data_IF_250526685776
#
_entry.id   IF_250526685776
#
_cell.length_a   1.000
_cell.length_b   1.000
_cell.length_c   1.000
_cell.angle_alpha   90.00
_cell.angle_beta   90.00
_cell.angle_gamma   90.00
#
_symmetry.space_group_name_H-M   'P 1'
#
loop_
_entity.id
_entity.type
_entity.pdbx_description
1 polymer ?
#
# COMPACT_ATOMS: atom_id res chain seq x y z
N UNK A 1 6.02 -32.16 21.67
CA UNK A 1 4.55 -31.97 20.67
C UNK A 1 4.52 -30.79 19.52
N UNK A 2 5.12 -30.73 18.38
CA UNK A 2 4.89 -29.81 17.17
C UNK A 2 3.15 -29.42 17.18
N UNK A 3 2.82 -28.62 17.46
CA UNK A 3 1.23 -28.35 16.95
C UNK A 3 1.18 -28.22 15.83
N UNK A 4 0.42 -28.77 15.30
CA UNK A 4 0.40 -28.72 14.05
C UNK A 4 -0.61 -27.41 13.61
N UNK A 5 0.21 -26.52 13.74
CA UNK A 5 -0.62 -25.22 13.16
C UNK A 5 -1.48 -25.25 11.97
N UNK A 6 -1.19 -25.73 11.21
CA UNK A 6 -2.15 -25.69 10.17
C UNK A 6 -2.77 -26.62 10.09
N UNK A 7 -3.07 -27.45 10.76
CA UNK A 7 -4.99 -28.00 11.23
C UNK A 7 -5.87 -27.48 11.20
N UNK A 8 -6.60 -26.28 10.71
CA UNK A 8 -7.42 -25.58 11.00
C UNK A 8 -9.31 -26.31 10.47
N UNK A 9 -10.17 -25.86 10.79
CA UNK A 9 -11.73 -26.20 10.21
C UNK A 9 -12.05 -25.93 9.10
N UNK A 10 -12.57 -26.99 8.74
CA UNK A 10 -12.68 -27.57 7.07
C UNK A 10 -13.43 -26.36 6.58
N UNK A 11 -12.69 -25.65 5.61
CA UNK A 11 -12.90 -24.69 4.85
C UNK A 11 -12.17 -23.15 5.51
N UNK A 12 -11.44 -23.27 6.24
CA UNK A 12 -10.98 -21.83 6.83
C UNK A 12 -10.05 -21.71 5.24
N UNK A 13 -9.18 -22.49 4.69
CA UNK A 13 -8.05 -22.40 3.57
C UNK A 13 -9.27 -21.70 2.36
N UNK A 14 -10.58 -22.26 2.44
CA UNK A 14 -11.40 -21.64 1.36
C UNK A 14 -11.38 -20.23 1.05
N UNK A 15 -11.84 -20.14 2.68
CA UNK A 15 -12.54 -18.50 3.16
C UNK A 15 -11.10 -17.61 2.81
N UNK A 16 -9.88 -18.16 3.88
CA UNK A 16 -8.68 -17.46 3.27
C UNK A 16 -8.12 -16.98 2.02
N UNK A 17 -8.56 -18.27 0.88
CA UNK A 17 -8.67 -17.64 -0.34
C UNK A 17 -9.08 -16.70 -0.90
N UNK A 18 -10.58 -16.82 -0.57
CA UNK A 18 -11.45 -15.87 -0.79
C UNK A 18 -11.79 -14.31 -0.33
N UNK A 19 -11.25 -14.72 0.84
CA UNK A 19 -10.96 -13.11 0.82
C UNK A 19 -9.40 -12.28 0.68
N UNK A 20 -8.15 -13.52 0.89
CA UNK A 20 -7.30 -12.65 0.18
C UNK A 20 -6.89 -12.59 -1.60
N UNK A 21 -8.31 -13.39 -2.36
CA UNK A 21 -8.16 -13.31 -3.86
C UNK A 21 -8.32 -11.90 -4.17
N UNK A 22 -9.73 -11.35 -3.79
CA UNK A 22 -9.94 -9.89 -4.20
C UNK A 22 -9.11 -8.89 -3.62
N UNK A 23 -8.52 -9.03 -2.22
CA UNK A 23 -7.63 -8.32 -1.64
C UNK A 23 -6.22 -7.89 -2.68
N UNK A 24 -5.74 -9.34 -3.30
CA UNK A 24 -4.62 -8.99 -4.36
C UNK A 24 -5.03 -8.77 -5.59
N UNK A 25 -6.27 -8.84 -5.95
CA UNK A 25 -6.42 -8.10 -7.20
C UNK A 25 -6.75 -6.95 -7.05
N UNK A 26 -7.30 -6.21 -5.91
CA UNK A 26 -7.61 -4.63 -5.96
C UNK A 26 -6.33 -3.89 -5.93
N UNK A 27 -5.33 -4.62 -5.20
CA UNK A 27 -3.45 -4.02 -5.20
C UNK A 27 -3.26 -4.20 -6.58
N UNK A 28 -3.52 -5.22 -7.36
CA UNK A 28 -3.05 -5.48 -8.53
C UNK A 28 -3.52 -4.64 -9.24
N UNK A 29 -5.04 -4.11 -9.46
CA UNK A 29 -5.34 -3.16 -10.39
C UNK A 29 -5.06 -1.89 -9.85
N UNK A 30 -4.51 -1.69 -8.90
CA UNK A 30 -4.16 -0.03 -8.21
C UNK A 30 -2.67 -0.13 -8.69
N UNK A 31 -2.04 -0.90 -8.74
CA UNK A 31 -0.54 -0.72 -9.28
C UNK A 31 -0.58 -0.86 -10.84
N UNK A 32 -1.48 -1.41 -11.67
CA UNK A 32 -1.68 -1.72 -12.70
C UNK A 32 -1.97 -0.23 -13.99
N UNK A 33 -2.89 0.01 -12.78
CA UNK A 33 -3.71 1.33 -13.25
C UNK A 33 -2.14 2.90 -12.92
N UNK A 34 -1.79 2.62 -12.21
CA UNK A 34 -0.21 3.31 -12.29
C UNK A 34 0.49 3.60 -13.16
N UNK A 35 0.32 2.02 -13.57
CA UNK A 35 1.59 1.71 -14.66
C UNK A 35 0.83 2.48 -16.01
N UNK A 36 -0.44 1.74 -16.27
CA UNK A 36 -1.08 2.10 -17.54
C UNK A 36 -0.98 4.07 -17.84
N UNK A 37 -1.48 4.64 -17.00
CA UNK A 37 -1.61 6.11 -16.60
C UNK A 37 0.22 6.48 -17.22
N UNK A 38 1.24 5.85 -16.31
CA UNK A 38 2.42 6.34 -16.93
C UNK A 38 2.70 6.09 -18.28
N UNK A 39 2.64 5.15 -18.62
CA UNK A 39 2.60 4.36 -20.38
C UNK A 39 1.81 4.99 -20.85
N UNK A 40 0.70 5.64 -20.78
CA UNK A 40 -0.11 6.13 -22.01
C UNK A 40 0.12 7.78 -22.06
N UNK A 41 0.42 8.27 -20.99
CA UNK A 41 1.06 9.92 -21.00
C UNK A 41 2.91 10.06 -21.39
N UNK A 42 3.83 8.67 -21.88
CA UNK A 42 5.11 8.56 -21.63
C UNK A 42 4.73 8.70 -23.35
N UNK A 43 3.89 8.22 -24.18
CA UNK A 43 3.54 8.26 -25.41
C UNK A 43 3.17 9.71 -25.83
N UNK A 44 2.64 10.55 -25.54
CA UNK A 44 2.96 11.89 -25.68
C UNK A 44 4.35 12.71 -25.93
N UNK A 45 5.13 12.26 -25.26
CA UNK A 45 6.31 13.31 -25.35
C UNK A 45 7.13 12.19 -23.66
N UNK A 46 8.67 13.12 -24.05
CA UNK A 46 9.02 12.77 -22.66
C UNK A 46 9.03 14.01 -21.75
N UNK A 47 8.42 15.20 -21.77
CA UNK A 47 8.41 16.31 -21.68
C UNK A 47 7.45 16.18 -20.36
N UNK A 48 6.18 15.70 -21.09
CA UNK A 48 5.07 15.34 -20.58
C UNK A 48 5.09 14.34 -19.73
N UNK A 49 6.07 13.06 -19.94
CA UNK A 49 6.09 12.33 -18.78
C UNK A 49 6.62 12.60 -17.80
N UNK A 50 7.71 13.58 -17.45
CA UNK A 50 8.48 14.31 -16.50
C UNK A 50 7.75 14.92 -15.92
N UNK A 51 7.09 15.89 -16.79
CA UNK A 51 6.02 16.54 -15.46
C UNK A 51 5.29 15.69 -14.89
N UNK A 52 4.01 14.44 -15.74
CA UNK A 52 3.47 13.97 -14.82
C UNK A 52 3.83 13.14 -13.52
N UNK A 53 4.98 12.91 -13.40
CA UNK A 53 6.11 12.24 -13.05
C UNK A 53 6.72 13.14 -11.69
N UNK A 54 6.60 14.54 -11.72
CA UNK A 54 7.28 15.56 -10.77
C UNK A 54 5.85 15.42 -10.15
N UNK A 55 4.86 15.73 -10.73
CA UNK A 55 3.49 15.54 -10.04
C UNK A 55 3.08 15.09 -9.26
N UNK A 56 3.24 13.51 -9.81
CA UNK A 56 2.99 12.31 -9.18
C UNK A 56 3.71 11.84 -7.54
N UNK A 57 4.97 12.93 -7.43
CA UNK A 57 5.86 12.97 -6.35
C UNK A 57 4.73 13.23 -5.28
N UNK A 58 4.25 14.66 -5.06
CA UNK A 58 3.77 15.03 -3.31
C UNK A 58 2.41 14.31 -3.91
N UNK A 59 1.63 13.70 -4.75
CA UNK A 59 0.18 12.63 -4.73
C UNK A 59 0.65 11.65 -3.89
N UNK A 60 1.77 10.83 -4.23
CA UNK A 60 2.34 9.68 -3.24
C UNK A 60 2.17 10.08 -1.87
N UNK A 61 2.87 10.97 -1.36
CA UNK A 61 2.64 11.37 -0.06
C UNK A 61 0.96 11.48 0.47
N UNK A 62 -0.15 11.96 -0.11
CA UNK A 62 -1.15 12.00 0.30
C UNK A 62 -1.38 10.58 0.29
N UNK A 63 -1.59 9.38 -0.65
CA UNK A 63 -1.68 8.18 -0.85
C UNK A 63 -1.14 7.88 0.77
N UNK A 64 -0.09 7.95 0.95
CA UNK A 64 0.54 7.25 2.54
C UNK A 64 -0.17 7.95 3.21
N UNK A 65 -0.97 8.57 3.41
CA UNK A 65 -1.45 9.79 4.83
C UNK A 65 -2.65 8.93 4.55
N UNK A 66 -3.57 8.43 3.52
CA UNK A 66 -4.56 8.16 3.76
C UNK A 66 -4.81 6.44 3.65
N UNK A 67 -3.75 5.96 3.19
CA UNK A 67 -3.20 4.75 3.43
C UNK A 67 -2.80 4.44 4.78
N UNK A 68 -2.43 4.96 5.49
CA UNK A 68 -2.36 5.10 6.94
C UNK A 68 -3.25 5.26 8.34
N UNK A 69 -4.63 6.03 7.13
CA UNK A 69 -6.07 5.91 8.03
C UNK A 69 -6.91 5.05 7.86
N UNK A 70 -6.81 4.56 6.55
CA UNK A 70 -7.62 3.40 6.36
C UNK A 70 -7.15 1.97 7.29
N UNK A 71 -5.71 1.95 7.11
CA UNK A 71 -5.28 0.61 8.00
C UNK A 71 -5.42 0.77 9.31
N UNK A 72 -6.00 1.85 10.01
CA UNK A 72 -5.71 2.25 11.57
C UNK A 72 -7.73 2.28 11.55
N UNK A 73 -8.29 2.10 10.74
CA UNK A 73 -9.86 1.75 10.62
C UNK A 73 -10.11 0.41 10.23
N UNK A 74 -9.39 -0.29 9.66
CA UNK A 74 -9.24 -1.47 9.44
C UNK A 74 -8.74 -2.18 10.76
N UNK A 75 -7.94 -1.54 11.65
CA UNK A 75 -8.28 -2.51 12.97
C UNK A 75 -9.18 -2.09 13.73
N UNK A 76 -9.78 -1.70 14.12
CA UNK A 76 -10.79 -1.29 14.87
C UNK A 76 -12.11 -1.99 14.26
N UNK A 77 -12.40 -1.47 13.06
CA UNK A 77 -13.35 -2.02 12.35
C UNK A 77 -13.66 -3.96 12.42
N UNK A 78 -12.44 -4.75 12.06
CA UNK A 78 -12.84 -5.87 11.95
C UNK A 78 -12.75 -6.61 13.47
N UNK A 79 -12.36 -5.73 14.78
CA UNK A 79 -12.60 -5.72 15.90
C UNK A 79 -13.97 -5.87 16.40
N UNK A 80 -14.66 -4.36 15.78
CA UNK A 80 -15.98 -5.01 16.25
C UNK A 80 -16.64 -5.49 15.41
N UNK A 81 -16.38 -5.78 14.37
CA UNK A 81 -17.17 -6.81 13.53
C UNK A 81 -17.44 -7.91 13.87
N UNK A 82 -16.45 -8.31 14.23
CA UNK A 82 -16.69 -9.90 15.49
C UNK A 82 -17.17 -9.91 16.59
N UNK A 83 -16.87 -8.19 17.22
CA UNK A 83 -18.27 -8.19 18.72
C UNK A 83 -19.74 -7.93 17.99
N UNK A 84 -19.70 -8.17 16.62
CA UNK A 84 -21.43 -7.54 15.82
C UNK A 84 -21.77 -6.27 16.57
N UNK A 85 -20.84 -5.58 16.86
CA UNK A 85 -20.67 -3.89 17.32
C UNK A 85 -21.19 -3.06 15.72
N UNK A 86 -22.53 -2.81 15.26
CA UNK A 86 -22.48 -2.46 13.56
C UNK A 86 -22.65 -0.88 14.07
N UNK A 87 -22.95 -0.41 15.43
CA UNK A 87 -22.75 1.25 15.64
C UNK A 87 -21.61 1.64 16.04
N UNK A 88 -20.73 0.92 16.14
CA UNK A 88 -19.42 1.33 16.59
C UNK A 88 -18.36 1.16 15.40
N UNK A 89 -19.03 0.60 14.33
CA UNK A 89 -18.21 0.35 13.18
C UNK A 89 -18.81 1.62 12.19
N UNK A 90 -19.66 1.90 12.76
CA UNK A 90 -20.56 3.00 11.64
C UNK A 90 -19.66 4.55 12.31
N UNK A 91 -19.83 4.47 13.58
CA UNK A 91 -18.78 5.91 14.20
C UNK A 91 -17.38 5.67 13.64
N UNK A 92 -16.56 4.41 14.00
CA UNK A 92 -14.99 4.56 13.46
C UNK A 92 -15.07 5.05 11.54
N UNK A 93 -15.88 4.39 10.95
CA UNK A 93 -16.18 4.74 9.67
C UNK A 93 -16.42 6.79 9.84
N UNK A 94 -17.03 7.10 10.28
CA UNK A 94 -17.56 8.53 10.71
C UNK A 94 -16.46 9.02 10.69
N UNK A 95 -15.71 8.72 11.96
CA UNK A 95 -14.39 9.57 12.53
C UNK A 95 -13.07 9.56 11.40
N UNK A 96 -12.97 8.08 10.21
CA UNK A 96 -11.92 7.87 9.09
C UNK A 96 -12.63 8.96 7.67
N UNK A 97 -13.71 9.11 7.83
CA UNK A 97 -14.16 9.85 6.31
C UNK A 97 -14.19 11.11 7.05
N UNK A 98 -14.29 11.86 8.03
CA UNK A 98 -13.87 12.99 8.57
C UNK A 98 -12.49 13.28 8.36
N UNK A 99 -11.84 12.68 9.11
CA UNK A 99 -10.26 12.98 9.00
C UNK A 99 -9.76 13.10 7.88
N UNK A 100 -9.94 11.53 6.99
CA UNK A 100 -9.68 11.43 5.74
C UNK A 100 -9.72 12.47 4.64
N UNK A 101 -10.77 12.92 4.92
CA UNK A 101 -11.54 14.00 3.93
C UNK A 101 -11.12 15.20 3.73
N UNK A 102 -11.06 15.66 5.66
CA UNK A 102 -10.23 16.62 5.94
C UNK A 102 -9.09 17.17 5.57
N UNK A 103 -8.40 16.25 5.92
CA UNK A 103 -7.29 15.76 5.20
C UNK A 103 -6.90 16.14 3.65
N UNK A 104 -7.69 15.13 3.09
CA UNK A 104 -7.73 15.41 1.92
C UNK A 104 -8.34 16.40 1.16
N UNK A 105 -9.03 17.45 1.52
CA UNK A 105 -9.54 18.88 1.46
C UNK A 105 -8.72 19.68 1.15
N UNK A 106 -7.55 19.83 2.36
CA UNK A 106 -7.04 20.66 2.76
C UNK A 106 -5.86 20.46 1.89
N UNK A 107 -5.40 18.67 1.29
CA UNK A 107 -4.33 18.85 0.82
C UNK A 107 -4.81 19.36 -1.12
N UNK A 108 -6.14 18.84 -1.12
CA UNK A 108 -6.98 19.46 -2.69
C UNK A 108 -6.68 21.05 -2.69
N UNK A 109 -7.29 22.00 -1.46
CA UNK A 109 -6.87 23.05 -1.29
C UNK A 109 -5.35 23.67 -1.67
N UNK A 110 -4.53 23.14 -1.28
CA UNK A 110 -3.01 23.46 -1.59
C UNK A 110 -2.72 23.05 -3.07
N UNK A 111 -3.20 21.86 -2.93
CA UNK A 111 -2.68 21.53 -4.79
C UNK A 111 -3.29 23.04 -5.81
N UNK A 112 -4.93 23.12 -5.29
CA UNK A 112 -5.66 23.75 -6.27
C UNK A 112 -5.45 25.39 -5.81
N UNK A 113 -5.06 25.87 -5.13
CA UNK A 113 -4.36 27.19 -4.70
C UNK A 113 -2.62 27.89 -5.26
N UNK A 114 -1.96 26.99 -5.29
CA UNK A 114 -0.55 26.51 -4.87
C UNK A 114 0.38 25.68 -5.84
N UNK A 115 -0.36 25.38 -7.20
CA UNK A 115 0.19 23.96 -7.66
C UNK A 115 1.61 24.50 -8.40
N UNK A 116 1.65 25.70 -8.79
CA UNK A 116 3.12 25.96 -9.19
C UNK A 116 3.92 25.89 -8.25
N UNK A 117 3.78 26.30 -6.99
CA UNK A 117 4.51 25.99 -5.77
C UNK A 117 4.63 24.76 -5.38
N UNK A 118 4.21 24.21 -5.45
CA UNK A 118 4.09 22.58 -5.00
C UNK A 118 5.12 22.00 -5.92
N UNK A 119 4.83 22.47 -6.99
CA UNK A 119 5.91 21.86 -8.52
C UNK A 119 7.09 22.60 -8.39
N UNK A 120 7.36 23.67 -8.07
CA UNK A 120 8.39 24.66 -7.54
C UNK A 120 9.20 24.06 -6.30
N UNK A 121 8.88 22.98 -5.67
CA UNK A 121 9.17 22.00 -4.69
C UNK A 121 9.95 20.76 -5.32
N UNK A 122 9.14 20.56 -6.27
CA UNK A 122 9.92 19.44 -6.83
C UNK A 122 10.93 19.66 -7.64
N UNK A 123 10.68 19.90 -8.74
CA UNK A 123 11.61 20.66 -9.77
C UNK A 123 11.95 22.25 -10.48
N UNK A 124 12.83 22.83 -10.78
CA UNK A 124 13.19 24.12 -11.03
C UNK A 124 13.07 24.16 -12.12
N UNK A 125 12.66 23.31 -13.26
CA UNK A 125 12.22 23.44 -14.37
C UNK A 125 11.16 24.34 -15.24
N UNK A 126 11.10 25.37 -15.37
CA UNK A 126 9.57 25.86 -15.54
C UNK A 126 8.79 25.39 -16.85
N UNK A 127 9.50 24.91 -17.48
CA UNK A 127 8.51 23.95 -18.76
C UNK A 127 7.79 22.70 -17.70
N UNK A 128 8.49 22.18 -16.59
CA UNK A 128 7.36 21.17 -16.10
C UNK A 128 6.52 21.33 -14.98
N UNK A 129 6.78 22.89 -14.70
CA UNK A 129 5.96 23.26 -13.67
C UNK A 129 4.84 23.78 -14.80
N UNK A 130 4.86 24.82 -15.85
CA UNK A 130 3.87 25.07 -16.70
C UNK A 130 3.10 23.59 -17.23
N UNK A 131 3.66 22.96 -17.37
CA UNK A 131 2.68 21.22 -17.47
C UNK A 131 2.08 21.28 -16.44
N UNK A 132 2.72 20.62 -15.31
CA UNK A 132 1.95 19.45 -14.20
C UNK A 132 1.32 20.41 -13.34
N UNK A 133 1.53 21.50 -13.47
CA UNK A 133 0.64 22.80 -12.74
C UNK A 133 -1.28 22.64 -12.92
N UNK A 134 -1.96 22.29 -14.02
CA UNK A 134 -3.13 21.88 -14.40
C UNK A 134 -3.00 20.76 -14.37
N UNK A 135 -2.57 19.77 -14.21
CA UNK A 135 -2.24 18.20 -14.07
C UNK A 135 -2.76 18.01 -12.15
N UNK A 136 -1.83 18.91 -11.43
CA UNK A 136 -1.58 18.98 -10.24
C UNK A 136 -3.14 19.42 -9.48
N UNK A 137 -3.49 20.55 -10.04
CA UNK A 137 -4.81 21.19 -9.62
C UNK A 137 -6.13 20.47 -9.72
N UNK A 138 -6.07 19.77 -10.97
CA UNK A 138 -7.27 18.56 -11.40
C UNK A 138 -7.43 17.54 -10.32
N UNK A 139 -6.22 17.22 -10.60
CA UNK A 139 -5.66 14.93 -9.33
C UNK A 139 -5.99 15.71 -8.09
N UNK A 140 -5.77 16.73 -7.88
CA UNK A 140 -6.03 17.10 -6.49
C UNK A 140 -7.36 17.14 -5.34
N UNK A 141 -8.40 17.82 -6.60
CA UNK A 141 -9.51 17.13 -6.52
C UNK A 141 -10.11 16.07 -6.44
N UNK A 142 -9.50 15.27 -7.30
CA UNK A 142 -9.61 13.19 -7.44
C UNK A 142 -9.28 12.69 -5.84
N UNK A 143 -8.68 13.09 -5.37
CA UNK A 143 -8.24 12.81 -3.98
C UNK A 143 -9.16 12.82 -2.51
N UNK A 144 -10.26 14.31 -2.76
CA UNK A 144 -11.47 13.60 -2.06
C UNK A 144 -12.06 12.61 -2.18
N UNK A 145 -12.61 12.03 -3.44
CA UNK A 145 -13.45 11.26 -3.83
C UNK A 145 -12.80 10.08 -3.51
N UNK A 146 -11.87 9.89 -3.59
CA UNK A 146 -10.82 8.61 -3.57
C UNK A 146 -10.49 8.15 -1.77
N UNK A 147 -9.99 9.49 -1.08
CA UNK A 147 -10.96 9.15 0.29
C UNK A 147 -11.94 8.97 0.73
N UNK A 148 -12.65 9.27 0.57
CA UNK A 148 -14.19 8.86 0.78
C UNK A 148 -14.48 7.18 0.24
N UNK A 149 -13.89 6.86 -0.44
CA UNK A 149 -14.22 5.80 -1.32
C UNK A 149 -13.52 4.84 -0.63
N UNK A 150 -11.94 5.02 -0.23
CA UNK A 150 -11.06 3.80 0.35
C UNK A 150 -11.14 4.31 1.77
N UNK A 151 -12.01 4.58 2.13
CA UNK A 151 -12.72 4.72 3.58
C UNK A 151 -13.75 3.21 4.11
N UNK A 152 -15.10 4.31 3.07
CA UNK A 152 -15.79 3.10 3.25
C UNK A 152 -15.42 1.35 2.05
N UNK A 153 -14.61 1.59 1.12
CA UNK A 153 -13.89 0.05 0.59
C UNK A 153 -13.17 -0.71 2.20
N UNK A 154 -12.22 0.45 2.68
CA UNK A 154 -11.86 -0.35 3.24
C UNK A 154 -12.34 -0.78 4.92
N UNK A 155 -13.80 0.10 5.31
CA UNK A 155 -14.92 -0.82 6.01
C UNK A 155 -15.32 -2.17 5.80
N UNK A 156 -15.69 -2.24 4.44
CA UNK A 156 -16.40 -3.39 3.40
C UNK A 156 -15.49 -4.49 3.91
N UNK A 157 -13.87 -4.26 3.00
CA UNK A 157 -13.02 -5.24 3.26
C UNK A 157 -12.92 -5.99 4.91
N UNK A 158 -12.84 -5.12 5.76
CA UNK A 158 -13.49 -5.01 7.17
C UNK A 158 -14.17 -6.16 7.73
N UNK A 159 -15.35 -6.42 7.10
CA UNK A 159 -16.68 -7.01 7.46
C UNK A 159 -16.31 -8.06 6.26
N UNK A 160 -15.50 -8.56 6.00
CA UNK A 160 -15.18 -10.16 5.05
C UNK A 160 -16.16 -9.62 4.03
N UNK A 161 -16.37 -8.48 2.81
CA UNK A 161 -16.50 -8.01 1.71
C UNK A 161 -15.83 -7.48 0.90
N UNK A 162 -14.32 -8.23 0.67
CA UNK A 162 -13.56 -7.51 -0.40
C UNK A 162 -13.84 -7.04 -1.54
N UNK A 163 -14.81 -8.08 -2.01
CA UNK A 163 -15.42 -8.21 -3.16
C UNK A 163 -16.00 -6.61 -3.83
N UNK A 164 -16.44 -5.92 -2.94
CA UNK A 164 -17.00 -4.86 -3.70
C UNK A 164 -15.54 -4.02 -3.50
N UNK A 165 -14.81 -3.78 -3.40
CA UNK A 165 -13.27 -3.06 -3.62
C UNK A 165 -12.61 -3.67 -4.68
N UNK A 166 -13.08 -4.81 -5.10
CA UNK A 166 -12.44 -5.45 -6.29
C UNK A 166 -13.43 -4.64 -7.47
N UNK A 167 -14.37 -5.09 -7.28
CA UNK A 167 -15.41 -4.73 -8.68
C UNK A 167 -15.15 -3.32 -9.05
N UNK A 168 -15.41 -2.02 -7.52
CA UNK A 168 -15.68 -0.91 -7.70
C UNK A 168 -13.90 -0.13 -8.30
N UNK A 169 -13.14 -0.97 -8.25
CA UNK A 169 -11.65 -0.42 -8.55
C UNK A 169 -11.34 -0.93 -9.81
N UNK A 170 -11.73 -2.25 -10.35
CA UNK A 170 -11.49 -2.73 -12.02
C UNK A 170 -12.64 -1.45 -12.53
N UNK A 171 -13.93 -1.43 -12.16
CA UNK A 171 -14.63 -0.12 -12.96
C UNK A 171 -14.07 0.84 -12.85
N UNK A 172 -13.28 1.28 -12.11
CA UNK A 172 -12.86 2.56 -12.13
C UNK A 172 -11.51 2.74 -13.07
N UNK A 173 -10.71 1.63 -13.07
CA UNK A 173 -9.45 1.22 -13.86
C UNK A 173 -9.64 1.20 -15.27
N UNK A 174 -11.18 0.69 -15.64
CA UNK A 174 -11.72 0.48 -17.03
C UNK A 174 -11.80 1.65 -17.66
N UNK A 175 -12.51 2.20 -17.01
CA UNK A 175 -13.24 3.66 -16.94
C UNK A 175 -11.99 4.29 -17.83
N UNK A 176 -10.96 4.55 -16.13
CA UNK A 176 -10.19 5.91 -16.51
C UNK A 176 -9.25 5.18 -17.60
N UNK A 177 -8.58 4.20 -17.53
CA UNK A 177 -8.18 3.73 -19.01
C UNK A 177 -8.74 4.04 -20.22
N UNK A 178 -9.73 3.74 -20.25
CA UNK A 178 -10.94 4.31 -21.95
C UNK A 178 -10.78 5.99 -22.02
N UNK A 179 -11.43 6.66 -20.63
CA UNK A 179 -11.01 8.16 -20.75
C UNK A 179 -9.99 8.72 -21.31
N UNK A 180 -8.22 7.70 -20.81
CA UNK A 180 -7.19 8.66 -20.90
C UNK A 180 -7.24 8.37 -22.29
N UNK A 181 -7.61 7.28 -23.27
CA UNK A 181 -7.51 6.83 -24.69
C UNK A 181 -7.69 7.70 -25.48
N UNK A 182 -9.84 8.33 -24.96
CA UNK A 182 -9.86 9.46 -25.44
C UNK A 182 -9.77 11.05 -25.32
N UNK A 183 -9.55 10.89 -24.42
CA UNK A 183 -8.88 12.56 -23.53
C UNK A 183 -7.57 13.06 -23.88
N UNK A 184 -6.55 11.93 -23.68
CA UNK A 184 -5.17 12.01 -23.95
C UNK A 184 -4.93 12.02 -25.45
N UNK A 185 -5.15 11.44 -26.32
CA UNK A 185 -5.30 11.18 -27.86
C UNK A 185 -6.28 11.87 -29.14
N UNK A 186 -7.22 12.61 -28.18
CA UNK A 186 -8.38 13.46 -29.02
C UNK A 186 -9.25 12.20 -29.47
N UNK A 187 -9.39 11.02 -29.59
CA UNK A 187 -10.24 10.38 -30.23
C UNK A 187 -11.81 10.60 -29.92
N UNK A 188 -12.25 10.20 -30.62
CA UNK A 188 -13.80 10.02 -30.77
C UNK A 188 -14.50 11.66 -30.88
N UNK A 189 -14.06 12.18 -31.65
CA UNK A 189 -14.17 13.88 -31.81
C UNK A 189 -13.59 14.64 -30.40
N UNK A 190 -13.40 13.91 -29.63
CA UNK A 190 -12.65 14.72 -28.41
C UNK A 190 -11.45 15.69 -28.69
N UNK A 191 -11.36 16.82 -28.42
CA UNK A 191 -10.14 17.45 -27.69
C UNK A 191 -8.66 17.08 -27.38
N UNK A 192 -7.54 17.12 -28.37
CA UNK A 192 -6.52 15.93 -27.27
C UNK A 192 -6.40 16.78 -26.22
N UNK A 193 -6.52 16.86 -24.94
CA UNK A 193 -6.28 17.29 -24.06
C UNK A 193 -4.92 16.68 -23.20
N UNK A 194 -4.02 15.80 -23.97
CA UNK A 194 -2.69 15.55 -23.50
C UNK A 194 -2.31 15.28 -22.10
N UNK A 195 -1.68 16.25 -21.16
CA UNK A 195 -1.46 15.87 -19.92
C UNK A 195 -2.59 16.30 -18.84
N UNK A 196 -3.48 17.22 -19.42
CA UNK A 196 -4.90 17.58 -18.66
C UNK A 196 -5.83 16.83 -18.77
N UNK A 197 -6.20 16.15 -20.25
CA UNK A 197 -7.28 14.98 -20.12
C UNK A 197 -7.08 13.44 -19.56
N UNK A 198 -5.61 13.20 -19.19
CA UNK A 198 -4.97 12.55 -18.19
C UNK A 198 -5.83 12.77 -16.48
N UNK A 199 -4.81 14.04 -16.69
CA UNK A 199 -5.79 14.61 -14.72
C UNK A 199 -7.86 14.36 -14.68
N UNK A 200 -8.39 14.97 -16.31
CA UNK A 200 -9.55 14.65 -16.00
C UNK A 200 -9.78 13.73 -16.18
N UNK A 201 -9.43 12.64 -16.86
CA UNK A 201 -9.52 10.87 -16.78
C UNK A 201 -9.37 10.31 -15.39
N UNK A 202 -8.74 10.56 -14.37
CA UNK A 202 -8.44 10.43 -13.46
C UNK A 202 -9.61 10.75 -12.07
N UNK A 203 -9.59 12.37 -12.75
CA UNK A 203 -10.88 13.03 -11.63
C UNK A 203 -12.13 12.41 -12.18
N UNK A 204 -13.00 11.78 -13.33
CA UNK A 204 -13.46 11.26 -13.87
C UNK A 204 -14.30 9.79 -12.62
N UNK A 205 -13.47 8.94 -12.91
CA UNK A 205 -12.86 7.61 -12.66
C UNK A 205 -13.32 7.69 -10.94
N UNK A 206 -12.48 8.77 -10.41
CA UNK A 206 -12.34 8.81 -8.92
C UNK A 206 -14.30 8.96 -8.56
N UNK A 207 -14.79 10.29 -9.22
CA UNK A 207 -15.93 10.45 -9.01
C UNK A 207 -17.02 9.04 -9.38
N UNK A 208 -16.89 8.49 -10.40
CA UNK A 208 -17.29 6.94 -10.99
C UNK A 208 -17.20 6.21 -9.50
N UNK A 209 -16.05 5.98 -9.17
CA UNK A 209 -15.47 5.23 -7.86
C UNK A 209 -16.64 5.75 -6.47
N UNK A 210 -16.69 6.76 -6.31
CA UNK A 210 -17.53 7.45 -5.15
C UNK A 210 -18.91 7.22 -5.44
N UNK A 211 -19.53 7.44 -6.43
CA UNK A 211 -21.16 7.04 -6.49
C UNK A 211 -20.96 5.83 -6.54
N UNK A 212 -20.52 5.02 -7.13
CA UNK A 212 -20.42 3.29 -7.07
C UNK A 212 -20.52 2.84 -5.93
N UNK A 213 -19.19 3.13 -4.97
CA UNK A 213 -19.04 3.04 -3.22
C UNK A 213 -20.66 3.56 -2.51
N UNK A 214 -20.65 4.91 -2.92
CA UNK A 214 -21.74 5.23 -2.02
C UNK A 214 -23.09 4.88 -2.75
N UNK A 215 -23.77 4.61 -3.45
CA UNK A 215 -24.86 4.35 -4.10
C UNK A 215 -24.85 2.86 -3.05
N UNK A 216 -24.00 1.74 -3.38
CA UNK A 216 -24.22 0.35 -2.63
C UNK A 216 -24.43 0.83 -1.42
N UNK A 217 -23.59 1.08 -0.35
CA UNK A 217 -23.71 1.79 1.05
C UNK A 217 -25.14 1.97 1.24
N UNK A 218 -25.87 3.12 0.38
CA UNK A 218 -27.02 3.05 0.71
C UNK A 218 -27.83 1.75 0.60
N UNK A 219 -27.66 0.86 0.12
CA UNK A 219 -28.37 -0.33 0.05
C UNK A 219 -27.88 -1.74 0.20
N UNK A 220 -26.46 -1.51 1.16
CA UNK A 220 -25.59 -2.79 2.21
C UNK A 220 -26.26 -2.63 2.90
N UNK A 221 -26.83 -4.22 3.71
CA UNK A 221 -28.28 -5.21 4.40
C UNK A 221 -26.79 -5.41 5.06
N UNK A 222 -25.55 -5.59 4.99
CA UNK A 222 -24.55 -6.28 5.64
C UNK A 222 -24.15 -5.44 6.93
N UNK A 223 -24.06 -4.19 6.62
CA UNK A 223 -23.67 -3.04 8.02
C UNK A 223 -24.54 -2.02 6.99
N UNK A 224 -25.64 -1.74 7.86
CA UNK A 224 -26.72 -0.32 7.35
C UNK A 224 -26.06 0.42 8.11
N UNK A 225 -26.13 1.74 6.67
CA UNK A 225 -25.50 2.66 7.45
C UNK A 225 -26.73 3.74 8.32
N UNK A 226 -25.53 3.99 9.84
CA UNK A 226 -26.21 4.33 10.56
C UNK A 226 -25.78 5.79 10.70
N UNK A 227 -26.57 6.49 9.55
CA UNK A 227 -26.33 7.76 9.69
C UNK A 227 -26.07 9.13 10.81
N UNK A 228 -26.91 9.02 12.05
CA UNK A 228 -26.96 9.22 13.24
C UNK A 228 -24.69 9.06 14.41
N UNK A 229 -25.03 7.44 13.79
CA UNK A 229 -23.47 7.23 14.56
C UNK A 229 -22.58 7.58 13.91
N UNK A 230 -22.75 7.74 12.19
CA UNK A 230 -21.37 7.97 11.56
C UNK A 230 -21.26 10.19 11.03
N UNK A 231 -22.60 10.32 11.52
CA UNK A 231 -22.61 12.12 11.62
C UNK A 231 -21.97 12.34 13.38
N UNK A 232 -22.27 11.73 14.44
CA UNK A 232 -22.10 12.09 16.20
C UNK A 232 -21.23 10.92 16.22
N UNK A 233 -19.89 10.92 15.88
CA UNK A 233 -19.15 9.79 16.05
C UNK A 233 -18.68 9.86 17.72
N UNK A 234 -18.48 10.45 17.86
CA UNK A 234 -18.19 11.00 19.67
C UNK A 234 -16.40 11.20 19.70
N UNK A 235 -16.68 11.90 20.88
CA UNK A 235 -14.90 12.27 21.01
C UNK A 235 -14.06 11.05 21.15
N UNK A 236 -14.88 9.85 22.11
CA UNK A 236 -14.04 8.76 22.59
C UNK A 236 -13.89 7.83 21.55
N UNK A 237 -14.32 7.52 20.48
CA UNK A 237 -14.25 7.08 19.11
C UNK A 237 -13.23 7.60 18.21
N UNK A 238 -12.99 9.25 18.19
CA UNK A 238 -11.97 10.01 17.69
C UNK A 238 -10.42 9.51 18.61
N UNK A 239 -10.24 9.58 19.91
CA UNK A 239 -9.09 9.43 20.45
C UNK A 239 -8.90 7.63 20.14
N UNK A 240 -9.60 6.71 20.32
CA UNK A 240 -9.40 5.51 19.71
C UNK A 240 -8.95 5.64 18.27
N UNK A 241 -9.33 5.76 17.11
CA UNK A 241 -8.97 6.01 16.07
C UNK A 241 -7.42 6.75 15.62
N UNK A 242 -7.07 8.01 16.41
CA UNK A 242 -5.85 8.89 16.27
C UNK A 242 -5.16 7.44 17.40
N UNK A 243 -4.80 6.69 18.60
CA UNK A 243 -4.06 6.21 19.68
C UNK A 243 -3.98 5.00 18.24
N UNK A 244 -4.57 4.44 17.50
CA UNK A 244 -4.66 3.22 16.26
C UNK A 244 -3.43 4.03 15.36
N UNK A 245 -4.43 5.04 14.43
CA UNK A 245 -3.91 5.07 13.49
C UNK A 245 -2.49 6.13 13.33
N UNK A 246 -2.28 6.79 14.08
CA UNK A 246 -0.75 7.76 14.22
C UNK A 246 -0.03 6.89 14.20
N UNK A 247 0.39 6.08 15.07
CA UNK A 247 1.26 4.71 15.07
C UNK A 247 1.77 4.34 13.29
N UNK A 248 1.14 3.84 12.82
CA UNK A 248 0.57 3.57 11.17
C UNK A 248 0.81 4.81 10.57
N UNK A 249 0.26 5.78 10.10
CA UNK A 249 0.88 7.01 9.43
C UNK A 249 2.06 7.56 9.62
N UNK A 250 2.92 7.53 11.13
CA UNK A 250 4.50 7.55 11.43
C UNK A 250 5.01 6.74 10.77
N UNK A 251 4.76 5.35 10.72
CA UNK A 251 5.76 4.37 10.54
C UNK A 251 5.61 4.37 8.72
N UNK A 252 4.54 4.36 8.24
CA UNK A 252 4.80 4.68 6.12
C UNK A 252 5.26 5.78 6.11
N UNK A 253 5.02 7.20 6.73
CA UNK A 253 5.74 8.63 5.92
C UNK A 253 7.88 8.07 6.91
N UNK A 254 7.86 7.74 7.79
CA UNK A 254 9.48 7.04 7.93
C UNK A 254 9.97 5.89 7.43
N UNK A 255 8.94 5.34 6.62
CA UNK A 255 9.62 4.15 5.51
C UNK A 255 9.61 4.95 4.28
N UNK A 256 8.73 5.92 3.50
CA UNK A 256 8.36 6.28 2.42
C UNK A 256 10.18 7.17 2.99
N UNK A 257 10.16 7.91 3.92
CA UNK A 257 11.55 8.55 3.71
C UNK A 257 12.82 7.57 4.16
N UNK A 258 12.77 6.47 4.32
CA UNK A 258 13.48 5.33 4.53
C UNK A 258 14.60 5.06 2.84
N UNK A 259 12.97 4.83 2.06
CA UNK A 259 12.92 4.57 0.59
C UNK A 259 14.00 5.77 0.03
N UNK A 260 13.80 6.81 -0.11
CA UNK A 260 13.77 8.09 -0.28
C UNK A 260 15.78 8.57 -0.06
N UNK A 261 15.80 8.08 1.19
CA UNK A 261 17.18 8.32 1.89
C UNK A 261 18.13 6.87 1.04
N UNK A 262 17.75 5.97 1.21
CA UNK A 262 18.34 4.73 0.75
C UNK A 262 18.61 4.89 -1.38
N UNK A 263 17.26 5.75 -1.62
CA UNK A 263 17.87 5.83 -3.18
C UNK A 263 18.62 7.05 -3.32
N UNK A 264 18.99 8.53 -2.63
CA UNK A 264 20.09 9.15 -2.38
C UNK A 264 21.37 8.84 -2.19
N UNK A 265 21.27 7.80 -1.00
CA UNK A 265 22.77 6.90 -0.84
C UNK A 265 23.27 6.13 -1.98
N UNK A 266 22.47 5.58 -2.73
CA UNK A 266 22.78 4.82 -4.06
C UNK A 266 22.97 6.27 -5.21
N UNK A 267 22.44 6.92 -5.24
CA UNK A 267 22.91 8.21 -6.28
C UNK A 267 24.15 8.72 -5.69
N UNK A 268 24.49 8.76 -4.72
CA UNK A 268 26.34 9.60 -4.31
C UNK A 268 27.44 8.33 -4.79
N UNK A 269 27.13 6.66 -4.89
CA UNK A 269 27.94 6.17 -5.18
C UNK A 269 28.29 6.41 -6.43
N UNK A 270 29.75 5.79 -6.79
CA UNK A 270 30.41 5.86 -8.22
C UNK A 270 29.80 5.08 -9.14
N UNK A 271 29.36 4.58 -8.95
CA UNK A 271 28.24 3.76 -9.62
C UNK A 271 26.88 4.27 -9.87
N UNK A 272 26.72 5.72 -9.95
CA UNK A 272 25.31 6.08 -9.56
C UNK A 272 24.16 5.82 -10.51
N UNK A 273 24.89 5.88 -11.69
CA UNK A 273 23.82 5.86 -13.14
C UNK A 273 23.08 4.30 -13.28
N UNK A 274 24.36 3.00 -13.07
CA UNK A 274 23.92 2.19 -13.19
C UNK A 274 23.04 1.16 -12.61
N UNK A 275 23.29 1.88 -11.08
CA UNK A 275 22.77 1.19 -9.87
C UNK A 275 21.05 1.55 -9.84
N UNK A 276 21.33 2.80 -10.31
CA UNK A 276 19.31 4.21 -10.13
C UNK A 276 18.64 3.35 -11.20
N UNK A 277 18.99 2.71 -12.23
CA UNK A 277 18.39 2.21 -13.17
C UNK A 277 18.11 1.04 -13.17
N UNK A 278 19.08 0.10 -12.39
CA UNK A 278 18.52 -1.34 -12.02
C UNK A 278 17.78 -1.02 -10.78
N UNK A 279 17.92 0.19 -9.55
CA UNK A 279 17.09 -0.20 -8.59
C UNK A 279 15.54 0.03 -9.06
N UNK A 280 15.41 1.00 -10.33
CA UNK A 280 13.71 1.47 -10.75
C UNK A 280 13.22 0.71 -11.22
N UNK A 281 13.86 -0.90 -12.11
CA UNK A 281 13.34 -1.74 -12.79
C UNK A 281 13.21 -2.70 -11.87
N UNK A 282 13.91 -2.91 -10.57
CA UNK A 282 13.75 -3.72 -9.68
C UNK A 282 12.57 -2.81 -8.22
N UNK A 283 12.34 -1.91 -8.60
CA UNK A 283 11.25 -1.30 -7.48
C UNK A 283 9.95 -1.89 -8.14
N UNK A 284 9.80 -1.86 -9.84
CA UNK A 284 8.61 -2.24 -10.16
C UNK A 284 7.91 -3.42 -10.33
N UNK A 285 9.51 -4.46 -10.36
CA UNK A 285 9.25 -5.72 -9.98
C UNK A 285 8.57 -5.98 -8.37
N UNK A 286 9.11 -5.41 -7.81
CA UNK A 286 9.01 -5.15 -6.21
C UNK A 286 7.37 -4.79 -5.89
N UNK A 287 6.86 -3.84 -6.72
CA UNK A 287 5.84 -3.23 -6.51
C UNK A 287 4.66 -4.52 -6.88
N UNK A 288 4.94 -5.29 -8.31
CA UNK A 288 4.22 -6.31 -8.78
C UNK A 288 3.89 -7.95 -7.71
N UNK A 289 5.24 -7.78 -7.00
CA UNK A 289 5.38 -8.75 -6.11
C UNK A 289 4.74 -9.04 -4.61
N UNK A 290 4.88 -7.87 -4.25
CA UNK A 290 4.45 -7.47 -2.84
C UNK A 290 3.07 -7.28 -2.85
N UNK A 291 2.11 -7.52 -4.10
CA UNK A 291 0.91 -7.29 -3.93
C UNK A 291 -0.11 -8.64 -3.62
N UNK A 292 0.67 -9.79 -3.71
CA UNK A 292 0.56 -10.82 -3.22
C UNK A 292 0.45 -10.86 -1.49
N UNK A 293 1.41 -10.33 -1.33
CA UNK A 293 2.39 -10.28 0.62
C UNK A 293 1.29 -9.30 1.14
N UNK A 294 0.92 -8.23 0.50
CA UNK A 294 -0.03 -7.60 0.99
C UNK A 294 -1.42 -7.66 0.97
N UNK A 295 -2.26 -8.42 0.31
CA UNK A 295 -3.53 -9.11 -0.39
C UNK A 295 -3.20 -10.55 1.19
N UNK A 296 -2.21 -10.87 1.24
CA UNK A 296 -2.64 -12.06 2.31
C UNK A 296 -2.94 -11.27 3.50
N UNK A 297 -1.98 -10.46 3.91
CA UNK A 297 -1.96 -9.66 5.11
C UNK A 297 -3.10 -8.68 5.35
N UNK A 298 -3.23 -8.53 4.54
CA UNK A 298 -5.38 -7.77 4.42
C UNK A 298 -6.16 -8.50 5.14
N UNK A 299 -6.31 -9.71 4.27
CA UNK A 299 -6.98 -11.19 4.68
C UNK A 299 -6.71 -11.67 6.31
N UNK A 300 -5.25 -11.75 6.54
CA UNK A 300 -4.73 -12.17 8.01
C UNK A 300 -5.54 -11.16 8.97
N UNK A 301 -5.39 -10.01 8.95
CA UNK A 301 -6.05 -8.72 9.78
C UNK A 301 -7.28 -8.39 10.06
N UNK A 302 -8.29 -9.19 8.63
CA UNK A 302 -9.66 -9.43 9.17
C UNK A 302 -9.38 -10.35 9.63
N UNK A 303 -9.34 -11.37 9.42
CA UNK A 303 -9.51 -12.64 10.40
C UNK A 303 -8.99 -12.57 11.48
N UNK A 304 -7.75 -12.22 12.02
CA UNK A 304 -7.26 -12.27 13.27
C UNK A 304 -7.91 -10.64 14.22
N UNK A 305 -8.12 -10.00 13.74
CA UNK A 305 -9.28 -9.10 14.30
C UNK A 305 -10.74 -9.20 14.45
N UNK A 306 -11.40 -9.67 13.56
CA UNK A 306 -12.22 -10.40 13.88
C UNK A 306 -12.34 -11.42 15.14
N UNK A 307 -11.31 -12.80 14.98
CA UNK A 307 -11.90 -13.06 16.35
C UNK A 307 -11.19 -12.83 17.84
N UNK A 308 -10.54 -11.39 17.72
CA UNK A 308 -10.18 -11.14 18.88
C UNK A 308 -11.50 -10.18 19.15
N UNK A 309 -12.64 -9.62 18.05
CA UNK A 309 -13.74 -8.95 18.47
C UNK A 309 -14.88 -10.06 19.12
N UNK A 310 -14.44 -11.40 18.91
CA UNK A 310 -15.65 -12.65 19.18
C UNK A 310 -14.96 -12.69 20.25
N UNK A 311 -13.62 -12.28 20.87
CA UNK A 311 -13.79 -12.47 22.41
C UNK A 311 -13.12 -14.50 22.42
N UNK A 312 -12.41 -14.76 20.87
CA UNK A 312 -11.58 -15.79 21.31
C UNK A 312 -10.67 -16.19 22.44
N UNK A 313 -10.41 -17.00 22.87
CA UNK A 313 -9.66 -17.36 23.56
C UNK A 313 -8.05 -16.91 22.92
N UNK A 314 -6.90 -16.07 23.94
CA UNK A 314 -5.50 -15.46 23.60
C UNK A 314 -4.72 -16.55 23.10
N UNK A 315 -4.70 -18.17 22.98
CA UNK A 315 -4.36 -19.41 22.84
C UNK A 315 -4.84 -19.59 21.38
N UNK A 316 -6.28 -19.76 21.12
CA UNK A 316 -7.03 -19.73 19.44
C UNK A 316 -6.35 -18.56 18.82
N UNK A 317 -6.08 -17.41 19.22
CA UNK A 317 -5.85 -16.29 18.16
C UNK A 317 -4.27 -16.42 18.29
N UNK A 318 -3.63 -16.79 19.11
CA UNK A 318 -2.28 -16.91 18.72
C UNK A 318 -1.71 -18.40 17.76
N UNK A 319 -2.39 -19.33 17.78
CA UNK A 319 -2.32 -20.28 17.07
C UNK A 319 -3.28 -20.09 15.68
N UNK A 320 -4.00 -19.04 15.49
CA UNK A 320 -4.32 -18.29 14.17
C UNK A 320 -3.12 -17.54 13.55
N UNK A 321 -2.79 -16.79 14.24
CA UNK A 321 -1.91 -16.16 13.73
C UNK A 321 -0.72 -16.36 13.44
N UNK A 322 0.01 -17.89 13.67
CA UNK A 322 0.92 -18.53 13.42
C UNK A 322 0.22 -19.16 11.72
N UNK A 323 -0.72 -19.53 12.01
CA UNK A 323 -1.26 -20.39 10.78
C UNK A 323 -1.05 -19.60 9.65
N UNK A 324 -1.52 -18.11 9.69
CA UNK A 324 -1.45 -17.21 9.13
C UNK A 324 -0.21 -17.24 8.49
N UNK A 325 1.02 -16.66 9.29
CA UNK A 325 2.22 -16.41 8.96
C UNK A 325 2.77 -17.84 8.19
N UNK A 326 3.02 -19.05 8.20
CA UNK A 326 3.28 -20.11 7.68
C UNK A 326 2.51 -20.44 6.75
N UNK A 327 1.55 -19.76 6.02
CA UNK A 327 0.61 -19.40 4.70
C UNK A 327 1.37 -18.52 3.89
N UNK A 328 1.26 -17.55 4.64
CA UNK A 328 2.65 -16.07 4.15
C UNK A 328 3.76 -16.08 3.97
N UNK A 329 4.73 -17.34 4.59
CA UNK A 329 6.11 -17.56 4.11
C UNK A 329 5.64 -19.07 2.99
N UNK A 330 4.80 -19.57 2.60
CA UNK A 330 4.20 -20.63 1.90
C UNK A 330 4.19 -19.63 0.56
N UNK A 331 3.48 -19.26 0.73
CA UNK A 331 3.31 -17.81 -0.46
C UNK A 331 4.15 -16.96 -0.93
N UNK A 332 5.08 -16.41 -0.04
CA UNK A 332 6.39 -15.84 -0.25
C UNK A 332 7.34 -16.81 -0.97
N UNK A 333 7.55 -17.86 -0.54
CA UNK A 333 8.12 -19.10 -1.69
C UNK A 333 7.47 -19.34 -2.76
N UNK A 334 6.25 -19.51 -3.26
CA UNK A 334 5.94 -19.59 -4.00
C UNK A 334 6.05 -18.64 -5.27
N UNK A 335 5.70 -17.31 -4.95
CA UNK A 335 6.25 -16.06 -5.79
C UNK A 335 8.09 -16.08 -6.04
N UNK A 336 8.63 -16.24 -5.13
CA UNK A 336 9.81 -16.53 -4.68
C UNK A 336 10.47 -17.40 -6.41
N UNK A 337 9.67 -18.65 -6.11
CA UNK A 337 9.97 -19.94 -7.27
C UNK A 337 9.75 -19.10 -8.28
N UNK A 338 8.50 -18.32 -8.57
CA UNK A 338 7.63 -17.82 -9.81
C UNK A 338 8.98 -17.05 -10.21
N UNK A 339 9.28 -15.70 -9.57
CA UNK A 339 10.32 -14.85 -9.86
C UNK A 339 11.87 -15.41 -10.43
N UNK A 340 12.03 -16.53 -9.86
CA UNK A 340 13.00 -17.54 -10.17
C UNK A 340 12.93 -18.27 -11.25
N UNK A 341 12.45 -18.47 -11.61
CA UNK A 341 11.65 -18.97 -13.10
C UNK A 341 11.79 -17.67 -13.92
N UNK A 342 11.11 -16.54 -14.18
CA UNK A 342 10.85 -15.48 -15.16
C UNK A 342 11.91 -14.74 -14.90
N UNK A 343 13.15 -14.67 -14.19
CA UNK A 343 14.47 -14.22 -14.22
C UNK A 343 15.10 -14.43 -15.52
N UNK A 344 15.72 -15.53 -15.84
CA UNK A 344 16.18 -16.39 -17.30
C UNK A 344 15.46 -16.46 -18.05
N UNK A 345 14.25 -16.31 -17.80
CA UNK A 345 13.22 -16.91 -18.94
C UNK A 345 12.84 -15.64 -19.14
N UNK A 346 12.34 -14.23 -18.84
CA UNK A 346 11.70 -13.44 -19.49
C UNK A 346 12.16 -12.36 -18.88
N UNK A 347 12.66 -11.62 -18.09
CA UNK A 347 13.77 -10.59 -17.41
C UNK A 347 14.84 -10.33 -18.12
N UNK A 348 15.63 -11.46 -17.87
CA UNK A 348 17.05 -11.16 -19.05
C UNK A 348 17.33 -11.31 -20.37
N UNK A 349 16.09 -12.10 -21.04
CA UNK A 349 16.02 -11.79 -22.55
C UNK A 349 15.37 -10.77 -23.14
N UNK A 350 13.75 -10.34 -22.23
CA UNK A 350 12.65 -9.71 -22.92
C UNK A 350 12.93 -8.19 -22.04
N UNK A 351 12.60 -8.50 -20.59
CA UNK A 351 12.49 -6.97 -20.15
C UNK A 351 13.29 -6.11 -19.83
N UNK A 352 14.70 -6.59 -19.73
CA UNK A 352 16.13 -5.55 -19.67
C UNK A 352 16.66 -5.19 -20.73
N UNK A 353 16.76 -6.03 -21.80
CA UNK A 353 17.38 -5.47 -23.21
C UNK A 353 15.75 -4.11 -23.54
N UNK A 354 15.01 -4.37 -23.01
CA UNK A 354 13.59 -3.13 -23.62
C UNK A 354 13.91 -1.69 -22.68
N UNK A 355 14.90 -1.99 -21.65
CA UNK A 355 15.07 -0.57 -20.73
C UNK A 355 16.29 -0.43 -21.32
N UNK A 356 17.08 -0.95 -22.32
CA UNK A 356 18.51 -0.68 -22.74
C UNK A 356 18.93 -0.84 -21.47
N UNK A 357 18.99 -1.78 -20.68
CA UNK A 357 20.15 -2.39 -19.74
C UNK A 357 20.99 -3.12 -20.12
N UNK A 358 22.34 -2.20 -20.64
CA UNK A 358 23.85 -2.94 -20.91
C UNK A 358 24.54 -3.32 -19.72
N UNK A 359 25.31 -3.62 -20.42
CA UNK A 359 27.14 -4.13 -19.16
C UNK A 359 26.71 -4.52 -17.90
N UNK A 360 27.09 -3.50 -17.16
CA UNK A 360 27.43 -3.24 -15.67
C UNK A 360 25.99 -3.04 -14.98
N UNK A 361 24.72 -2.51 -15.50
CA UNK A 361 23.70 -2.77 -15.67
C UNK A 361 22.51 -3.19 -15.09
N UNK A 362 23.16 -4.04 -16.07
CA UNK A 362 22.06 -5.86 -16.73
C UNK A 362 22.52 -6.48 -15.26
N UNK A 363 24.32 -6.64 -14.81
CA UNK A 363 25.06 -7.60 -13.86
C UNK A 363 24.04 -7.38 -12.78
N UNK A 364 24.01 -5.88 -12.50
CA UNK A 364 23.75 -4.87 -10.80
C UNK A 364 22.12 -5.64 -10.88
N UNK A 365 21.53 -5.38 -11.81
CA UNK A 365 19.52 -5.74 -12.27
C UNK A 365 19.52 -7.45 -11.75
N UNK A 366 20.08 -8.11 -12.22
CA UNK A 366 20.31 -9.34 -12.30
C UNK A 366 20.46 -9.55 -10.47
N UNK A 367 21.82 -9.43 -10.35
CA UNK A 367 21.98 -9.47 -9.01
C UNK A 367 20.89 -8.84 -7.63
N UNK A 368 20.79 -8.13 -7.95
CA UNK A 368 19.29 -7.24 -6.89
C UNK A 368 18.25 -8.19 -6.97
N UNK A 369 17.88 -9.00 -8.48
CA UNK A 369 16.48 -9.84 -8.18
C UNK A 369 16.84 -10.80 -7.56
N UNK A 370 18.39 -11.34 -7.86
CA UNK A 370 18.39 -12.39 -7.27
C UNK A 370 18.37 -12.32 -5.52
N UNK A 371 19.17 -11.14 -5.06
CA UNK A 371 18.96 -11.12 -3.56
C UNK A 371 17.93 -10.90 -3.14
N UNK A 372 16.90 -10.40 -3.88
CA UNK A 372 15.35 -10.09 -4.07
C UNK A 372 14.52 -11.49 -3.51
N UNK A 373 14.78 -12.27 -4.76
CA UNK A 373 13.96 -13.55 -4.97
C UNK A 373 14.03 -14.46 -3.30
N UNK A 374 15.54 -14.61 -3.22
CA UNK A 374 16.20 -15.10 -1.78
C UNK A 374 15.18 -14.99 -0.39
N UNK A 375 15.25 -13.30 -0.47
CA UNK A 375 14.68 -12.38 0.44
C UNK A 375 13.10 -12.25 0.69
N UNK A 376 12.49 -13.10 -0.24
CA UNK A 376 11.13 -12.79 -0.49
C UNK A 376 9.81 -13.12 0.55
N UNK A 377 10.38 -14.55 0.86
CA UNK A 377 9.85 -15.11 1.67
C UNK A 377 9.35 -14.59 3.30
N UNK A 378 10.70 -14.07 3.62
CA UNK A 378 11.26 -13.32 5.13
C UNK A 378 10.23 -12.64 4.90
N UNK A 379 10.46 -11.13 3.41
CA UNK A 379 9.85 -10.24 3.63
C UNK A 379 8.02 -10.25 3.53
N UNK A 380 7.44 -10.95 3.20
CA UNK A 380 6.38 -11.53 2.95
C UNK A 380 5.74 -12.17 4.21
N UNK A 381 6.87 -12.77 5.68
CA UNK A 381 6.29 -12.99 6.70
C UNK A 381 6.94 -12.12 7.18
N UNK A 382 7.24 -10.70 7.21
CA UNK A 382 7.44 -9.76 7.72
C UNK A 382 6.33 -8.37 7.55
N UNK A 383 5.61 -8.44 6.28
CA UNK A 383 4.20 -8.09 5.91
C UNK A 383 3.24 -8.33 6.80
N UNK A 384 3.20 -9.87 6.62
CA UNK A 384 2.30 -10.37 7.07
C UNK A 384 2.21 -10.18 8.88
N UNK A 385 3.25 -10.50 9.56
CA UNK A 385 3.84 -10.13 10.80
C UNK A 385 3.40 -8.71 11.57
N UNK A 386 3.65 -7.63 10.38
CA UNK A 386 3.45 -6.61 10.96
C UNK A 386 2.12 -5.72 10.43
N UNK A 387 1.62 -6.17 9.34
CA UNK A 387 0.71 -5.60 8.83
C UNK A 387 -0.60 -5.97 8.88
N UNK A 388 -0.70 -7.36 8.43
CA UNK A 388 -1.42 -8.41 9.08
C UNK A 388 -2.19 -8.68 10.41
N UNK A 389 -0.94 -8.89 11.71
CA UNK A 389 -0.88 -9.70 12.65
C UNK A 389 -0.71 -8.47 14.15
N UNK A 390 -0.25 -7.79 14.04
CA UNK A 390 0.62 -6.82 15.05
C UNK A 390 -0.41 -5.71 15.26
N UNK A 391 -0.58 -5.18 13.85
CA UNK A 391 -1.37 -3.89 13.61
C UNK A 391 -3.24 -4.16 14.01
N UNK A 392 -3.56 -5.15 13.84
CA UNK A 392 -4.75 -6.04 13.76
C UNK A 392 -4.98 -6.16 15.76
N UNK A 393 -4.20 -7.02 15.81
CA UNK A 393 -4.30 -6.78 17.45
C UNK A 393 -4.31 -5.83 18.24
N UNK A 394 -3.85 -4.52 17.58
CA UNK A 394 -3.97 -3.38 18.48
C UNK A 394 -2.57 -2.95 18.96
N UNK A 395 -1.91 -3.69 18.97
CA UNK A 395 -0.20 -3.12 19.08
C UNK A 395 0.12 -2.65 17.81
N UNK A 396 -0.61 -1.70 17.25
CA UNK A 396 0.19 -1.00 16.10
C UNK A 396 1.18 0.37 16.92
N UNK A 397 1.99 0.29 17.66
CA UNK A 397 3.20 0.64 18.21
C UNK A 397 4.50 0.20 17.86
N UNK A 398 3.87 -1.30 19.03
CA UNK A 398 5.11 -1.70 18.54
C UNK A 398 5.71 -2.39 17.08
N UNK A 399 4.13 -2.86 16.19
CA UNK A 399 4.29 -3.37 15.30
C UNK A 399 5.35 -1.98 14.32
N UNK A 400 5.02 -0.67 14.87
CA UNK A 400 5.52 0.60 13.91
C UNK A 400 7.53 0.53 14.31
N UNK A 401 7.29 0.10 15.58
CA UNK A 401 8.97 -0.03 15.86
C UNK A 401 9.86 -0.88 15.70
N UNK A 402 9.22 -2.70 15.49
CA UNK A 402 9.38 -3.98 14.81
C UNK A 402 9.72 -3.21 13.50
N UNK A 403 9.08 -2.74 12.25
CA UNK A 403 9.38 -2.29 11.04
C UNK A 403 10.24 -0.96 10.90
N UNK A 404 10.27 -0.17 11.77
CA UNK A 404 11.44 1.39 11.69
C UNK A 404 12.41 0.71 12.08
N UNK A 405 12.69 0.39 13.42
CA UNK A 405 13.93 0.27 13.90
C UNK A 405 15.09 -0.78 12.86
N UNK A 406 14.92 -1.28 12.43
CA UNK A 406 15.93 -2.14 11.35
C UNK A 406 15.83 -1.62 10.21
N UNK A 407 14.92 -0.90 9.44
CA UNK A 407 15.47 0.14 8.65
C UNK A 407 16.23 1.35 8.79
N UNK A 408 16.27 1.91 9.94
CA UNK A 408 16.73 2.99 10.13
C UNK A 408 18.08 3.07 11.02
N UNK A 409 18.28 1.90 11.69
CA UNK A 409 19.31 1.84 12.66
C UNK A 409 20.38 0.73 11.84
N UNK A 410 19.83 -0.28 11.20
CA UNK A 410 20.67 -1.46 10.84
C UNK A 410 21.01 -0.70 9.29
N UNK A 411 19.52 -0.82 8.39
CA UNK A 411 19.96 -1.29 6.64
C UNK A 411 20.09 0.43 6.24
N UNK A 412 19.82 1.16 6.33
CA UNK A 412 20.14 2.55 5.88
C UNK A 412 21.81 2.93 6.24
N UNK A 413 22.32 2.56 7.81
CA UNK A 413 23.56 2.90 8.16
C UNK A 413 24.25 2.13 7.13
N UNK A 414 24.12 0.90 7.14
CA UNK A 414 25.17 -0.44 6.51
C UNK A 414 25.20 -0.16 5.23
N UNK A 415 23.93 0.63 4.72
CA UNK A 415 23.72 0.51 3.11
C UNK A 415 25.02 1.89 2.69
N UNK A 416 24.73 3.10 3.63
CA UNK A 416 25.67 4.34 3.46
C UNK A 416 27.39 3.73 3.35
N UNK A 417 27.37 2.92 4.75
CA UNK A 417 29.10 2.44 4.93
C UNK A 417 29.00 1.81 4.19
N UNK A 418 28.53 0.59 3.13
CA UNK A 418 29.12 -0.46 2.60
C UNK A 418 29.29 0.71 0.76
N UNK A 419 28.04 1.17 0.35
CA UNK A 419 28.10 2.15 -0.50
C UNK A 419 28.86 3.28 -0.48
N UNK A 420 28.86 3.92 0.64
CA UNK A 420 29.82 5.26 0.34
C UNK A 420 31.06 5.20 0.87
N UNK A 421 31.72 4.29 1.44
CA UNK A 421 33.10 4.42 2.35
C UNK A 421 33.83 3.41 2.15
N UNK A 422 33.04 2.02 1.77
CA UNK A 422 34.08 0.68 1.64
C UNK A 422 34.08 0.43 -0.01
N UNK A 423 33.17 1.31 -0.83
CA UNK A 423 33.16 0.74 -2.28
C UNK A 423 33.00 -0.74 -2.13
N UNK A 424 32.51 -1.22 -1.93
CA UNK A 424 31.98 -2.96 -1.08
C UNK A 424 31.36 -2.96 -2.73
N UNK A 425 31.42 -4.68 -3.16
CA UNK A 425 31.11 -5.09 -4.37
C UNK A 425 29.52 -5.08 -4.33
N UNK A 426 29.08 -4.53 -5.58
CA UNK A 426 27.34 -4.54 -5.94
C UNK A 426 26.45 -5.48 -4.74
N UNK A 427 27.03 -6.83 -5.04
CA UNK A 427 26.39 -7.84 -4.65
C UNK A 427 26.11 -7.50 -2.71
N UNK A 428 26.98 -7.00 -1.73
CA UNK A 428 26.75 -6.75 -1.07
C UNK A 428 26.58 -5.60 -0.31
N UNK A 429 26.12 -4.40 -1.43
CA UNK A 429 25.05 -3.34 -0.95
C UNK A 429 23.74 -3.93 -1.25
N UNK A 430 23.53 -4.30 -2.24
CA UNK A 430 22.16 -5.55 -2.91
C UNK A 430 21.81 -6.59 -1.52
N UNK A 431 22.42 -6.13 -0.50
CA UNK A 431 22.08 -7.63 -0.14
C UNK A 431 21.75 -6.56 1.34
N UNK A 432 22.80 -5.61 1.83
CA UNK A 432 22.77 -4.67 2.84
C UNK A 432 21.47 -3.98 2.71
N UNK A 433 20.96 -4.02 1.27
CA UNK A 433 19.54 -3.02 1.02
C UNK A 433 18.19 -3.83 1.93
N UNK A 434 18.50 -4.88 1.80
CA UNK A 434 17.42 -6.41 2.29
C UNK A 434 17.30 -6.85 3.67
N UNK A 435 18.49 -6.45 4.26
CA UNK A 435 19.07 -7.04 5.89
C UNK A 435 18.08 -6.58 6.63
N UNK A 436 17.43 -5.51 6.42
CA UNK A 436 16.00 -4.95 7.29
C UNK A 436 15.10 -6.12 7.00
N UNK A 437 14.44 -7.08 6.36
CA UNK A 437 13.97 -8.14 6.53
C UNK A 437 14.58 -9.26 7.56
N UNK A 438 16.49 -9.31 7.15
CA UNK A 438 16.52 -10.47 8.15
C UNK A 438 16.41 -10.02 9.73
N UNK A 439 16.37 -8.87 9.82
CA UNK A 439 16.71 -8.20 11.34
C UNK A 439 15.44 -8.14 11.83
N UNK A 440 13.99 -7.71 11.10
CA UNK A 440 12.57 -7.71 11.50
C UNK A 440 11.96 -9.32 11.55
N UNK A 441 12.05 -9.92 11.01
CA UNK A 441 11.56 -11.65 11.47
C UNK A 441 11.83 -11.96 12.79
N UNK A 442 13.43 -12.03 13.47
CA UNK A 442 13.36 -12.19 14.54
C UNK A 442 12.58 -11.41 15.67
N UNK A 443 12.72 -10.37 15.29
CA UNK A 443 12.10 -8.87 16.60
C UNK A 443 10.40 -9.22 16.27
N UNK A 444 9.65 -9.66 15.88
CA UNK A 444 8.48 -10.12 14.96
C UNK A 444 8.22 -11.36 15.44
N UNK A 445 8.81 -12.47 15.35
CA UNK A 445 8.96 -13.43 15.82
C UNK A 445 8.69 -13.00 17.78
N UNK A 446 9.78 -13.15 18.23
CA UNK A 446 9.85 -13.03 19.39
C UNK A 446 8.66 -11.92 20.15
N UNK A 447 8.15 -10.44 19.73
CA UNK A 447 7.00 -10.14 20.16
C UNK A 447 5.59 -10.81 19.73
N UNK A 448 5.51 -11.35 18.70
CA UNK A 448 4.30 -12.64 18.53
C UNK A 448 4.11 -13.48 19.43
N UNK A 449 5.51 -14.21 19.96
CA UNK A 449 5.47 -15.22 21.35
C UNK A 449 5.44 -14.64 23.28
N UNK A 450 5.34 -13.46 22.66
CA UNK A 450 5.28 -12.67 24.02
C UNK A 450 3.70 -12.80 24.36
N UNK A 451 2.61 -12.89 23.24
CA UNK A 451 1.36 -12.76 23.50
C UNK A 451 0.50 -11.42 23.65
N UNK A 452 1.68 -10.40 24.27
CA UNK A 452 1.08 -9.19 24.50
C UNK A 452 0.41 -8.31 23.71
N UNK A 453 0.81 -8.58 22.24
CA UNK A 453 -0.35 -8.30 20.94
C UNK A 453 -1.26 -8.31 21.08
N UNK A 454 -2.24 -9.12 21.37
CA UNK A 454 -3.85 -9.79 21.70
C UNK A 454 -4.07 -8.56 22.24
N UNK A 455 -4.79 -7.24 21.94
CA UNK A 455 -5.15 -6.61 22.60
C UNK A 455 -6.94 -6.51 22.19
N UNK A 456 -7.72 -6.82 23.06
CA UNK A 456 -9.67 -6.04 22.60
C UNK A 456 -9.18 -4.91 22.50
N UNK A 457 -9.48 -4.09 21.65
CA UNK A 457 -9.58 -2.72 21.77
C UNK A 457 -11.32 -1.95 21.49
N UNK A 458 -11.85 -3.06 21.48
CA UNK A 458 -13.82 -2.93 21.35
C UNK A 458 -14.13 -2.32 22.98
N UNK A 459 -15.04 -1.16 22.67
CA UNK A 459 -15.25 -0.82 24.39
C UNK A 459 -16.45 -1.85 24.73
N UNK A 460 -16.57 -1.64 25.81
CA UNK A 460 -17.85 -2.27 26.43
C UNK A 460 -18.68 -1.12 26.38
N UNK A 461 -20.15 -0.67 25.79
CA UNK A 461 -21.19 -0.39 25.42
C UNK A 461 -21.04 0.24 26.87
N UNK A 462 -21.14 2.12 27.02
CA UNK A 462 -21.49 2.25 28.11
C UNK A 462 -23.03 2.53 28.37
N UNK A 463 -23.55 2.15 28.57
CA UNK A 463 -25.56 1.69 29.60
C UNK A 463 -25.79 2.92 29.45
#
# INVERSE_FOLDING_TARGET
MAKNYLRREPGFYKRLFLLALPLILQNLITTSLGFVDTFMVGLLGQSELSAVTAANSPIFLIQVIVFGFISGLTVLTSQYWGKGDVEAINRCMGVALYIGVAVAAIMALVLFCFPTFVMGLVTNNTLLIEMGAPYLRIVGISYIFNAASAVYVGMQRSTENPVLGMVVFAASMLLNTFLNYILIFGKFGAPALGITGAALATLTARVVEFLLTWTYALRDHRVPLRLRAMLRPGRMYFNDFLQYSAPVLINESMWGLGTTVMTAIMGHMVISEEILAAYAIMGNIDKFSTVTCFGIAGASAVLVGKRIGEGASREETYDLSWCLLLVSLFIGFTVAACLAILLPTVFIPYLYPLFHLEGLSLNIATIMCTVYVVMLPLKSFDINNITGILRAGGDARMASVIDLAPLWLVAVPLTALTGLVLNAPVWVVCLCIQVENICKMPLGVRRLRSRKWINNITRENPS
#
